data_IF_483400271649
#
_entry.id   IF_483400271649
#
_cell.length_a   1.000
_cell.length_b   1.000
_cell.length_c   1.000
_cell.angle_alpha   90.00
_cell.angle_beta   90.00
_cell.angle_gamma   90.00
#
_symmetry.space_group_name_H-M   'P 1'
#
loop_
_entity.id
_entity.type
_entity.pdbx_description
1 polymer ?
#
# COMPACT_ATOMS: atom_id res chain seq x y z
N UNK A 1 10.77 -13.85 -39.50
CA UNK A 1 9.61 -13.42 -38.03
C UNK A 1 11.21 -12.90 -37.24
N UNK A 2 11.03 -11.83 -36.22
CA UNK A 2 11.89 -11.39 -35.53
C UNK A 2 12.77 -12.57 -34.38
N UNK A 3 13.29 -13.44 -35.19
CA UNK A 3 14.24 -14.34 -34.19
C UNK A 3 15.58 -13.71 -33.08
N UNK A 4 15.72 -12.63 -33.28
CA UNK A 4 16.69 -11.61 -32.70
C UNK A 4 16.28 -11.05 -31.70
N UNK A 5 15.15 -11.39 -30.69
CA UNK A 5 14.70 -10.53 -29.83
C UNK A 5 15.32 -11.15 -28.29
N UNK A 6 16.16 -12.37 -28.36
CA UNK A 6 16.89 -12.37 -27.18
C UNK A 6 18.00 -11.97 -27.07
N UNK A 7 18.80 -11.38 -28.29
CA UNK A 7 19.98 -10.96 -28.40
C UNK A 7 19.88 -9.44 -27.17
N UNK A 8 18.49 -9.21 -26.87
CA UNK A 8 18.44 -7.88 -25.88
C UNK A 8 19.84 -7.99 -24.66
N UNK A 9 19.37 -9.50 -24.13
CA UNK A 9 20.41 -9.87 -23.04
C UNK A 9 21.57 -9.83 -23.08
N UNK A 10 22.04 -9.76 -23.90
CA UNK A 10 23.66 -9.33 -24.27
C UNK A 10 23.95 -7.90 -24.13
N UNK A 11 23.22 -7.11 -24.03
CA UNK A 11 23.20 -5.48 -23.69
C UNK A 11 22.87 -5.54 -22.29
N UNK A 12 21.83 -6.33 -21.68
CA UNK A 12 21.41 -5.76 -20.25
C UNK A 12 21.68 -7.20 -19.53
N UNK A 13 22.57 -6.95 -18.46
CA UNK A 13 22.91 -7.78 -17.88
C UNK A 13 21.41 -8.46 -16.63
N UNK A 14 21.64 -9.67 -17.21
CA UNK A 14 20.12 -10.22 -16.64
C UNK A 14 19.37 -10.00 -15.26
N UNK A 15 20.37 -10.40 -14.14
CA UNK A 15 20.35 -10.02 -12.92
C UNK A 15 20.10 -8.55 -12.60
N UNK A 16 20.75 -7.53 -12.99
CA UNK A 16 20.13 -6.00 -12.77
C UNK A 16 18.80 -5.47 -13.56
N UNK A 17 18.70 -6.51 -14.92
CA UNK A 17 17.64 -6.57 -14.76
C UNK A 17 16.31 -6.42 -14.26
N UNK A 18 16.18 -7.87 -13.57
CA UNK A 18 15.33 -7.93 -12.56
C UNK A 18 15.28 -7.41 -11.42
N UNK A 19 16.41 -6.66 -11.21
CA UNK A 19 16.35 -5.82 -9.65
C UNK A 19 15.68 -4.97 -10.01
N UNK A 20 15.79 -3.88 -11.51
CA UNK A 20 15.42 -2.65 -11.82
C UNK A 20 14.07 -2.65 -12.17
N UNK A 21 13.63 -4.07 -12.32
CA UNK A 21 11.86 -4.13 -12.72
C UNK A 21 11.54 -4.25 -11.40
N UNK A 22 11.73 -5.23 -10.67
CA UNK A 22 11.44 -5.56 -9.16
C UNK A 22 11.56 -4.26 -8.26
N UNK A 23 12.50 -3.33 -8.18
CA UNK A 23 12.40 -2.33 -7.58
C UNK A 23 11.60 -0.95 -8.35
N UNK A 24 11.35 -1.09 -9.77
CA UNK A 24 10.30 0.01 -10.18
C UNK A 24 8.78 -0.40 -9.92
N UNK A 25 8.51 -1.57 -10.12
CA UNK A 25 7.15 -2.23 -9.35
C UNK A 25 7.07 -1.64 -8.29
N UNK A 26 7.89 -2.10 -7.16
CA UNK A 26 7.72 -1.91 -5.74
C UNK A 26 7.54 -0.61 -5.52
N UNK A 27 8.33 0.43 -6.13
CA UNK A 27 8.35 2.03 -5.73
C UNK A 27 6.50 2.03 -6.40
N UNK A 28 6.70 1.82 -7.72
CA UNK A 28 5.17 2.35 -8.58
C UNK A 28 3.98 1.61 -7.62
N UNK A 29 4.45 0.81 -6.79
CA UNK A 29 2.90 0.11 -5.82
C UNK A 29 2.45 0.67 -4.95
N UNK A 30 3.87 0.83 -4.35
CA UNK A 30 3.88 2.00 -3.12
C UNK A 30 3.34 3.53 -3.56
N UNK A 31 3.53 3.97 -4.52
CA UNK A 31 3.27 5.60 -4.72
C UNK A 31 1.52 5.24 -4.66
N UNK A 32 1.36 3.82 -5.90
CA UNK A 32 0.04 4.18 -6.15
C UNK A 32 -0.87 4.08 -4.70
N UNK A 33 -0.71 3.23 -3.63
CA UNK A 33 -1.12 2.87 -2.08
C UNK A 33 -0.78 4.12 -1.23
N UNK A 34 0.24 4.89 -1.14
CA UNK A 34 0.06 6.12 -0.86
C UNK A 34 -0.69 7.06 -1.09
N UNK A 35 -1.01 7.50 -2.73
CA UNK A 35 -2.37 8.17 -3.40
C UNK A 35 -3.60 7.62 -2.77
N UNK A 36 -3.98 6.35 -2.92
CA UNK A 36 -5.65 5.61 -2.11
C UNK A 36 -5.59 5.71 -0.60
N UNK A 37 -4.23 6.01 0.16
CA UNK A 37 -4.37 5.99 1.31
C UNK A 37 -4.48 7.52 2.33
N UNK A 38 -3.98 8.29 1.05
CA UNK A 38 -4.22 9.83 1.23
C UNK A 38 -5.08 10.56 0.81
N UNK A 39 -6.25 9.65 0.18
CA UNK A 39 -7.86 10.30 -0.03
C UNK A 39 -8.15 9.92 0.87
N UNK A 40 -9.47 10.50 1.63
CA UNK A 40 -10.45 10.99 2.22
C UNK A 40 -11.44 9.34 2.29
N UNK A 41 -11.95 8.68 1.00
CA UNK A 41 -12.48 7.82 0.84
C UNK A 41 -11.94 6.61 0.58
N UNK A 42 -10.73 6.31 0.39
CA UNK A 42 -10.13 5.55 0.07
C UNK A 42 -9.05 4.79 1.06
N UNK A 43 -9.19 5.73 2.38
CA UNK A 43 -8.10 5.39 2.88
C UNK A 43 -8.56 4.71 4.31
N UNK A 44 -8.68 3.20 3.85
CA UNK A 44 -8.65 2.04 4.65
C UNK A 44 -8.48 2.29 5.90
N UNK A 45 -7.45 2.81 6.20
CA UNK A 45 -7.18 2.69 7.74
C UNK A 45 -7.42 3.41 8.49
N UNK A 46 -8.18 4.67 8.00
CA UNK A 46 -9.27 5.65 8.74
C UNK A 46 -10.74 5.70 8.75
N UNK A 47 -10.97 4.87 8.18
CA UNK A 47 -12.58 4.40 7.53
C UNK A 47 -13.48 3.96 8.83
N UNK A 48 -12.57 3.57 9.30
CA UNK A 48 -13.49 2.75 10.81
C UNK A 48 -14.09 1.58 10.68
N UNK A 49 -13.77 1.24 10.05
CA UNK A 49 -14.60 -0.35 9.41
C UNK A 49 -13.45 -1.60 9.75
N UNK A 50 -14.03 -2.53 10.27
CA UNK A 50 -15.12 -2.54 11.49
C UNK A 50 -14.38 -1.77 12.84
N UNK A 51 -15.41 -1.15 13.40
CA UNK A 51 -15.37 -0.05 14.06
C UNK A 51 -13.97 -0.43 15.25
N UNK A 52 -12.94 -0.16 15.06
CA UNK A 52 -11.61 -0.46 15.79
C UNK A 52 -12.56 0.11 17.52
N UNK A 53 -11.46 -1.16 18.16
CA UNK A 53 -12.10 -1.18 19.56
C UNK A 53 -10.60 -0.25 20.39
N UNK A 54 -10.50 0.47 19.67
CA UNK A 54 -9.45 1.54 20.12
C UNK A 54 -10.38 2.44 20.42
N UNK A 55 -11.50 3.06 19.68
CA UNK A 55 -12.86 4.37 19.44
C UNK A 55 -13.43 4.17 20.93
N UNK A 56 -13.94 2.51 21.57
CA UNK A 56 -14.36 2.03 22.29
C UNK A 56 -13.96 2.53 23.78
N UNK A 57 -12.62 2.55 23.70
CA UNK A 57 -12.03 2.82 24.39
C UNK A 57 -11.51 4.14 25.58
N UNK A 58 -12.08 4.99 24.55
CA UNK A 58 -12.25 6.65 24.59
C UNK A 58 -13.62 6.89 25.38
N UNK A 59 -14.87 6.11 25.74
CA UNK A 59 -16.28 6.29 26.01
C UNK A 59 -15.94 5.67 27.68
N UNK A 60 -15.73 6.10 28.32
CA UNK A 60 -15.50 5.99 29.53
C UNK A 60 -16.88 6.04 30.20
N UNK A 61 -17.67 4.95 30.27
CA UNK A 61 -19.02 5.44 30.71
C UNK A 61 -19.51 6.19 31.95
N UNK A 62 -19.88 7.36 31.78
CA UNK A 62 -20.25 8.31 32.61
C UNK A 62 -21.20 7.75 33.58
N UNK A 63 -21.22 7.19 34.60
CA UNK A 63 -21.83 6.60 35.79
C UNK A 63 -22.75 7.64 36.29
N UNK A 64 -23.80 7.33 36.07
CA UNK A 64 -24.85 8.71 36.78
C UNK A 64 -24.89 8.54 38.14
N UNK A 65 -23.70 9.39 38.61
CA UNK A 65 -23.60 9.78 39.96
C UNK A 65 -25.32 10.58 40.65
N UNK A 66 -26.66 9.38 40.74
CA UNK A 66 -27.47 10.00 41.72
C UNK A 66 -26.95 9.90 43.41
N UNK A 67 -27.84 11.08 43.53
CA UNK A 67 -27.89 11.55 44.78
C UNK A 67 -28.49 10.98 45.61
#
# INVERSE_FOLDING_TARGET
>A
MSDQLYKIWFLVDPSKALIAIFAFLTVLALVVHMILLSTNDFNWLEDGVPASSAVVKAATPVVPQNQ
#
